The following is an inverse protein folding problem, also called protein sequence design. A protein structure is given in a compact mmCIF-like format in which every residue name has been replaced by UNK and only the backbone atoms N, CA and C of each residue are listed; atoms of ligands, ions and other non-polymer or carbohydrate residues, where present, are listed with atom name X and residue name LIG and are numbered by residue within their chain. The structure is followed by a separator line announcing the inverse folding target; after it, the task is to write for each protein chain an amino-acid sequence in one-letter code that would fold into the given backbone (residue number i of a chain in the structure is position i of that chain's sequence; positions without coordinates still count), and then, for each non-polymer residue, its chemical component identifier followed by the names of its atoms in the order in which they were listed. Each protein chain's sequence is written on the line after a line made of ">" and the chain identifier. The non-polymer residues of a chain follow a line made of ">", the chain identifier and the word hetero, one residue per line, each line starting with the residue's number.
data_IF_875069628751
#
_entry.id   IF_875069628751
#
_cell.length_a   1.000
_cell.length_b   1.000
_cell.length_c   1.000
_cell.angle_alpha   90.00
_cell.angle_beta   90.00
_cell.angle_gamma   90.00
#
_symmetry.space_group_name_H-M   'P 1'
#
loop_
_entity.id
_entity.type
_entity.pdbx_description
1 polymer ?
#
# COMPACT_ATOMS: atom_id res chain seq x y z
N UNK A 1 -6.06 2.35 2.37
CA UNK A 1 -5.45 1.87 3.77
C UNK A 1 -5.08 1.77 4.47
N UNK A 2 -5.45 0.65 5.48
CA UNK A 2 -5.42 0.58 6.90
C UNK A 2 -4.86 -0.13 7.81
N UNK A 3 -4.61 0.34 8.84
CA UNK A 3 -3.70 -0.26 9.77
C UNK A 3 -4.73 -0.70 11.10
N UNK A 4 -4.39 -1.89 11.11
CA UNK A 4 -5.50 -2.89 12.59
C UNK A 4 -4.52 -3.91 13.44
N UNK A 5 -3.75 -3.44 13.47
CA UNK A 5 -3.00 -4.33 14.43
C UNK A 5 -2.32 -3.03 16.13
N UNK A 6 -3.26 -2.01 15.99
CA UNK A 6 -2.59 -1.02 16.56
C UNK A 6 -2.88 -1.18 18.00
N UNK A 7 -4.33 -1.64 18.24
CA UNK A 7 -4.46 -1.85 19.61
C UNK A 7 -4.51 -3.15 20.06
N UNK A 8 -4.13 -4.43 18.97
CA UNK A 8 -3.96 -5.26 19.72
C UNK A 8 -2.96 -5.33 20.94
N UNK A 9 -1.64 -5.25 21.29
CA UNK A 9 -0.61 -5.50 21.81
C UNK A 9 -1.22 -5.33 23.24
N UNK A 10 -2.34 -5.11 23.67
CA UNK A 10 -2.81 -4.71 25.22
C UNK A 10 -3.91 -5.29 25.48
N UNK A 11 -4.39 -6.66 24.32
CA UNK A 11 -5.75 -7.39 24.31
C UNK A 11 -5.27 -8.60 25.07
N UNK A 12 -6.13 -9.51 25.74
CA UNK A 12 -6.38 -10.81 26.27
C UNK A 12 -6.41 -11.78 24.66
N UNK A 13 -6.41 -10.54 23.44
CA UNK A 13 -6.17 -12.14 22.40
C UNK A 13 -5.38 -11.36 21.56
N UNK A 14 -5.09 -12.32 20.72
CA UNK A 14 -3.54 -12.49 19.81
C UNK A 14 -4.74 -13.10 18.19
N UNK A 15 -3.73 -12.08 17.29
CA UNK A 15 -3.99 -13.16 16.05
C UNK A 15 -3.85 -14.55 15.90
N UNK A 16 -4.22 -15.84 15.09
CA UNK A 16 -4.21 -16.75 14.82
C UNK A 16 -3.08 -16.85 14.14
N UNK A 17 -2.30 -17.43 14.54
CA UNK A 17 -1.08 -18.23 13.22
C UNK A 17 -1.81 -18.97 12.18
N UNK A 18 -2.70 -19.70 12.40
CA UNK A 18 -3.96 -20.20 11.15
C UNK A 18 -4.51 -19.73 10.16
N UNK A 19 -4.23 -19.88 9.36
CA UNK A 19 -5.15 -18.96 8.10
C UNK A 19 -6.47 -19.56 8.34
N UNK A 20 -7.31 -18.36 8.17
CA UNK A 20 -8.60 -17.99 8.29
C UNK A 20 -9.34 -18.97 6.85
N UNK A 21 -8.92 -19.44 6.57
CA UNK A 21 -9.34 -20.36 5.12
C UNK A 21 -9.82 -18.63 3.88
N UNK A 22 -10.47 -19.23 3.23
CA UNK A 22 -10.86 -18.51 2.06
C UNK A 22 -11.85 -17.26 2.91
N UNK A 23 -11.72 -16.22 3.15
CA UNK A 23 -12.40 -15.27 3.30
C UNK A 23 -13.85 -14.95 2.75
N UNK A 24 -13.92 -15.49 1.37
CA UNK A 24 -15.13 -15.29 0.41
C UNK A 24 -15.21 -16.05 -0.30
N UNK A 25 -16.54 -16.65 -0.46
CA UNK A 25 -16.62 -17.85 -1.37
C UNK A 25 -16.29 -17.68 -2.73
N UNK A 26 -15.73 -19.00 -2.58
CA UNK A 26 -15.21 -18.96 -4.58
C UNK A 26 -16.65 -19.29 -5.70
N UNK A 27 -17.09 -18.90 -5.29
CA UNK A 27 -18.60 -18.93 -6.12
C UNK A 27 -19.59 -17.07 -5.91
N UNK A 28 -18.93 -16.60 -4.97
CA UNK A 28 -19.16 -15.19 -4.92
C UNK A 28 -18.75 -14.27 -6.09
N UNK A 29 -19.86 -13.81 -6.76
CA UNK A 29 -19.85 -12.89 -7.98
C UNK A 29 -19.10 -11.33 -7.77
N UNK A 30 -17.96 -11.39 -8.07
CA UNK A 30 -16.88 -10.43 -8.30
C UNK A 30 -17.48 -9.12 -8.83
N UNK A 31 -17.53 -8.26 -8.22
CA UNK A 31 -18.10 -6.96 -8.71
C UNK A 31 -17.01 -6.47 -9.89
N UNK A 32 -15.94 -6.74 -9.83
CA UNK A 32 -15.09 -5.97 -10.68
C UNK A 32 -14.17 -6.96 -10.81
N UNK A 33 -13.54 -7.29 -12.17
CA UNK A 33 -12.51 -8.41 -12.97
C UNK A 33 -11.43 -9.17 -11.96
N UNK A 34 -10.72 -7.48 -11.30
CA UNK A 34 -9.33 -7.48 -10.79
C UNK A 34 -10.00 -6.51 -9.66
N UNK A 35 -9.74 -6.80 -8.48
CA UNK A 35 -9.85 -6.28 -7.09
C UNK A 35 -8.23 -6.47 -6.29
N UNK A 36 -7.45 -5.23 -5.99
CA UNK A 36 -6.10 -5.30 -5.08
C UNK A 36 -6.78 -4.93 -3.68
N UNK A 37 -6.15 -5.10 -2.64
CA UNK A 37 -6.11 -4.76 -1.27
C UNK A 37 -4.97 -4.67 -0.86
N UNK A 38 -4.99 -3.48 0.14
CA UNK A 38 -3.58 -3.64 1.11
C UNK A 38 -3.44 -2.90 2.61
N UNK A 39 -3.09 -4.07 3.24
CA UNK A 39 -3.12 -3.69 4.95
C UNK A 39 -1.60 -3.98 5.14
N UNK A 40 -1.86 -3.20 6.52
CA UNK A 40 -0.40 -2.83 7.21
C UNK A 40 -0.75 -4.37 8.55
N UNK A 41 -0.41 -5.68 9.24
CA UNK A 41 -0.46 -6.03 9.92
C UNK A 41 0.78 -6.79 10.07
N UNK A 42 1.12 -7.00 12.15
CA UNK A 42 2.57 -7.16 12.54
C UNK A 42 3.54 -6.18 11.69
N UNK A 43 3.29 -5.24 11.98
CA UNK A 43 4.23 -4.31 11.06
C UNK A 43 5.05 -4.82 9.90
N UNK A 44 4.13 -5.69 8.65
CA UNK A 44 4.11 -6.01 7.44
C UNK A 44 3.07 -5.57 6.79
N UNK A 45 3.89 -5.17 5.48
CA UNK A 45 2.71 -4.78 4.40
C UNK A 45 2.59 -6.31 3.90
N UNK A 46 1.23 -6.47 3.65
CA UNK A 46 0.44 -7.84 2.78
C UNK A 46 -0.25 -7.03 1.67
N UNK A 47 -0.09 -7.20 0.80
CA UNK A 47 -1.03 -7.15 -0.68
C UNK A 47 -1.68 -8.34 -1.29
N UNK A 48 -2.80 -8.31 -1.38
CA UNK A 48 -3.54 -9.39 -1.99
C UNK A 48 -4.74 -8.70 -3.04
N UNK A 49 -4.54 -10.10 -3.97
CA UNK A 49 -5.52 -9.68 -5.00
C UNK A 49 -6.59 -10.58 -5.50
N UNK A 50 -7.50 -10.30 -5.43
CA UNK A 50 -8.75 -11.27 -6.07
C UNK A 50 -9.02 -10.89 -7.75
N UNK A 51 -9.21 -12.16 -8.61
CA UNK A 51 -9.51 -11.59 -10.09
C UNK A 51 -10.50 -12.59 -10.31
N UNK A 52 -11.01 -12.47 -11.51
CA UNK A 52 -11.77 -13.34 -12.18
C UNK A 52 -11.13 -14.66 -13.17
N UNK A 53 -11.24 -15.88 -12.80
CA UNK A 53 -10.76 -16.85 -13.58
C UNK A 53 -11.02 -16.89 -15.02
N UNK A 54 -12.28 -16.00 -15.45
CA UNK A 54 -12.43 -15.78 -16.50
C UNK A 54 -11.70 -14.59 -17.78
N UNK A 55 -11.31 -14.13 -16.63
CA UNK A 55 -10.44 -13.42 -17.61
C UNK A 55 -9.25 -13.28 -17.52
N UNK A 56 -8.81 -13.21 -16.19
CA UNK A 56 -6.92 -13.43 -16.07
C UNK A 56 -6.41 -14.93 -15.72
N UNK A 57 -5.18 -15.31 -16.08
CA UNK A 57 -4.58 -16.49 -16.05
C UNK A 57 -4.11 -16.45 -14.29
N UNK A 58 -3.96 -17.40 -13.61
CA UNK A 58 -2.75 -17.43 -12.18
C UNK A 58 -2.10 -16.92 -12.42
N UNK A 59 -0.96 -17.81 -12.90
CA UNK A 59 0.08 -17.16 -13.48
C UNK A 59 0.79 -15.40 -14.04
N UNK A 60 -0.16 -15.00 -14.30
CA UNK A 60 -0.18 -13.48 -14.99
C UNK A 60 -0.37 -12.68 -13.51
N UNK A 61 -1.21 -13.06 -12.53
CA UNK A 61 -1.53 -12.41 -11.45
C UNK A 61 0.12 -12.43 -10.20
N UNK A 62 0.38 -13.74 -10.43
CA UNK A 62 1.58 -14.45 -9.81
C UNK A 62 2.89 -12.89 -10.11
N UNK A 63 3.13 -13.26 -11.57
CA UNK A 63 3.97 -12.08 -12.16
C UNK A 63 3.60 -10.91 -11.88
N UNK A 64 2.52 -10.35 -12.31
CA UNK A 64 2.18 -9.15 -11.72
C UNK A 64 2.58 -9.06 -9.91
N UNK A 65 1.98 -9.50 -9.22
CA UNK A 65 3.09 -9.79 -7.63
C UNK A 65 3.69 -9.22 -7.59
N UNK A 66 5.02 -10.40 -8.27
CA UNK A 66 6.01 -10.32 -8.21
C UNK A 66 6.95 -9.25 -8.75
N UNK A 67 6.45 -8.51 -9.48
CA UNK A 67 6.90 -6.86 -10.39
C UNK A 67 6.38 -6.10 -9.25
N UNK A 68 5.37 -5.84 -8.62
CA UNK A 68 4.61 -5.35 -8.17
C UNK A 68 5.45 -4.87 -6.66
N UNK A 69 5.99 -6.04 -6.34
CA UNK A 69 7.01 -6.42 -5.37
C UNK A 69 8.39 -5.95 -5.22
N UNK A 70 9.10 -5.73 -6.54
CA UNK A 70 10.36 -5.43 -6.77
C UNK A 70 10.21 -3.74 -6.88
N UNK A 71 9.18 -3.47 -7.75
CA UNK A 71 8.62 -1.75 -7.72
C UNK A 71 8.70 -1.19 -6.66
N UNK A 72 8.14 -1.76 -5.44
CA UNK A 72 7.98 -1.18 -4.44
C UNK A 72 9.27 -1.09 -3.52
N UNK A 73 9.77 -2.22 -3.62
CA UNK A 73 11.23 -2.08 -3.16
C UNK A 73 12.25 -1.32 -4.20
N UNK A 74 12.35 -0.96 -5.36
CA UNK A 74 12.92 -0.10 -5.46
C UNK A 74 12.26 1.39 -5.14
N UNK A 75 11.55 1.67 -5.56
CA UNK A 75 11.07 2.93 -4.90
C UNK A 75 11.22 3.27 -3.09
N UNK A 76 11.09 2.67 -2.14
CA UNK A 76 11.56 2.48 -1.34
C UNK A 76 12.86 2.74 -0.99
N UNK A 77 14.05 1.73 -2.00
CA UNK A 77 15.16 2.38 -1.52
C UNK A 77 15.78 3.50 -1.98
N UNK A 78 15.03 3.83 -2.77
CA UNK A 78 15.43 5.31 -3.94
C UNK A 78 14.99 6.66 -3.12
N UNK A 79 13.32 6.09 -2.17
CA UNK A 79 13.42 7.34 -0.89
C UNK A 79 14.42 7.29 0.29
N UNK A 80 14.73 6.09 0.78
CA UNK A 80 15.94 6.24 1.52
C UNK A 80 17.33 6.71 1.22
N UNK A 81 17.36 7.04 0.10
CA UNK A 81 18.90 7.31 -0.36
C UNK A 81 18.41 9.04 -0.79
N UNK A 82 17.45 9.35 -0.85
CA UNK A 82 17.04 11.07 -0.66
C UNK A 82 17.16 11.43 0.67
N UNK A 83 18.76 12.17 1.09
CA UNK A 83 19.02 12.78 1.98
C UNK A 83 17.94 14.49 2.22
N UNK A 84 17.61 14.75 1.21
CA UNK A 84 16.23 15.60 1.55
C UNK A 84 14.33 15.08 1.53
N UNK A 85 14.07 15.75 2.64
CA UNK A 85 12.82 15.87 2.96
C UNK A 85 12.36 16.58 1.71
N UNK A 86 11.79 16.11 0.77
CA UNK A 86 10.93 17.05 -0.10
C UNK A 86 9.34 17.33 1.02
N UNK A 87 9.13 18.42 1.44
CA UNK A 87 8.21 18.14 1.42
C UNK A 87 7.10 18.47 0.37
N UNK A 88 5.84 17.67 0.54
CA UNK A 88 4.77 18.04 -0.24
C UNK A 88 3.86 18.71 0.67
N UNK A 89 3.25 19.57 -0.74
CA UNK A 89 1.97 20.14 0.20
C UNK A 89 1.14 19.87 1.29
N UNK A 90 1.17 18.52 0.52
CA UNK A 90 0.41 17.49 1.89
C UNK A 90 0.92 17.30 3.20
N UNK A 91 2.24 17.68 3.45
CA UNK A 91 2.58 17.43 4.76
C UNK A 91 2.48 18.84 5.58
N UNK A 92 2.44 20.13 4.58
CA UNK A 92 1.62 21.56 5.41
C UNK A 92 0.07 21.23 5.56
N UNK A 93 -0.42 21.46 6.70
CA UNK A 93 -1.78 21.97 6.80
C UNK A 93 -2.40 22.67 5.95
N UNK A 94 -1.69 23.22 4.66
CA UNK A 94 -2.30 24.29 3.79
C UNK A 94 -2.30 23.53 2.51
N UNK A 95 -3.83 23.62 2.12
CA UNK A 95 -5.28 23.13 1.06
C UNK A 95 -4.90 23.28 0.38
N UNK A 96 -4.66 24.69 0.16
CA UNK A 96 -4.64 25.38 -1.12
C UNK A 96 -3.67 25.72 -1.98
N UNK A 97 -2.51 25.05 -1.64
CA UNK A 97 -1.01 25.48 -1.89
C UNK A 97 -0.90 24.08 -3.27
N UNK A 98 -0.47 24.31 -4.42
CA UNK A 98 0.03 23.49 -5.32
C UNK A 98 1.31 23.21 -5.40
N UNK A 99 1.50 22.16 -5.84
CA UNK A 99 3.10 21.66 -6.30
C UNK A 99 4.17 22.56 -6.68
N UNK A 100 3.65 23.46 -7.87
CA UNK A 100 4.19 24.47 -8.20
C UNK A 100 4.62 25.90 -7.70
N UNK A 101 3.84 26.03 -6.23
CA UNK A 101 3.94 26.63 -5.63
C UNK A 101 4.36 26.50 -4.49
N UNK A 102 4.84 25.05 -3.98
CA UNK A 102 5.59 25.19 -3.19
C UNK A 102 7.07 25.33 -3.42
N UNK A 103 7.23 24.80 -4.71
CA UNK A 103 8.86 24.56 -5.32
C UNK A 103 9.19 25.74 -5.43
N UNK A 104 8.18 27.22 -6.00
CA UNK A 104 8.71 28.28 -5.74
C UNK A 104 9.37 29.02 -4.40
N UNK A 105 8.70 28.96 -3.23
CA UNK A 105 8.75 29.12 -1.75
C UNK A 105 10.06 28.30 -1.39
N UNK A 106 10.35 27.04 -1.74
CA UNK A 106 11.17 26.08 -1.61
C UNK A 106 12.39 26.56 -2.47
N UNK A 107 12.36 27.07 -3.43
CA UNK A 107 13.79 27.47 -3.99
C UNK A 107 14.11 29.05 -3.40
N UNK A 108 13.13 29.79 -3.11
CA UNK A 108 13.23 31.03 -2.48
C UNK A 108 14.20 31.12 -1.37
N UNK A 109 14.30 30.31 -0.32
CA UNK A 109 15.14 29.71 1.03
C UNK A 109 15.79 29.33 1.02
N UNK A 110 16.52 28.92 -0.01
CA UNK A 110 18.24 28.40 0.06
C UNK A 110 18.52 27.55 0.94
N UNK A 111 17.99 26.20 1.08
CA UNK A 111 18.29 25.37 1.82
C UNK A 111 19.23 24.43 0.56
#
# INVERSE_FOLDING_TARGET
>A
MGQFDQDIPHSLFSLADESTGENISPLSELTHDLSISGIIVANQFKISVSFSPYRYQPQSIEKFLESYREEIGLIISHCQQKDDQELTPSDLSYTDLSLDELDDIMDNIQL
#
